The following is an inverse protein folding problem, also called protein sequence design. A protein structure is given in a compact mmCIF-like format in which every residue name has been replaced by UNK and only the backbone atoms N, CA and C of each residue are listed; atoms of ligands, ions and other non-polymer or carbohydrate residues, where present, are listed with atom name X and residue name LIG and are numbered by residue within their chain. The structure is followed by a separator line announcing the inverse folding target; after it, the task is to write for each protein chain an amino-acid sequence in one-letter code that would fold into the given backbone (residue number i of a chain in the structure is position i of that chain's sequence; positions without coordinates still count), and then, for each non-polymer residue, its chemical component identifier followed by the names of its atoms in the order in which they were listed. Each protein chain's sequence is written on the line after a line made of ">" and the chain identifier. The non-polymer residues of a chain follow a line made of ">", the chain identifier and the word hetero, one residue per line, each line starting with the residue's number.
data_IF_745742038585
#
_entry.id   IF_745742038585
#
_cell.length_a   1.000
_cell.length_b   1.000
_cell.length_c   1.000
_cell.angle_alpha   90.00
_cell.angle_beta   90.00
_cell.angle_gamma   90.00
#
_symmetry.space_group_name_H-M   'P 1'
#
loop_
_entity.id
_entity.type
_entity.pdbx_description
1 polymer ?
#
# COMPACT_ATOMS: atom_id res chain seq x y z
N UNK A 1 -19.42 19.18 -55.68
CA UNK A 1 -19.75 18.30 -54.61
C UNK A 1 -18.81 19.20 -53.73
N UNK A 2 -17.55 18.60 -53.83
CA UNK A 2 -16.45 18.31 -53.17
C UNK A 2 -16.04 19.57 -52.25
N UNK A 3 -15.81 20.65 -53.59
CA UNK A 3 -15.60 22.02 -52.70
C UNK A 3 -16.39 22.28 -51.50
N UNK A 4 -18.03 22.01 -51.41
CA UNK A 4 -19.12 22.09 -50.36
C UNK A 4 -18.57 21.52 -49.79
N UNK A 5 -18.17 20.45 -49.25
CA UNK A 5 -17.82 19.36 -48.64
C UNK A 5 -16.96 19.93 -48.20
N UNK A 6 -15.43 20.48 -48.29
CA UNK A 6 -14.29 20.59 -47.93
C UNK A 6 -14.70 22.16 -47.29
N UNK A 7 -15.56 22.81 -47.93
CA UNK A 7 -16.38 23.99 -46.67
C UNK A 7 -17.15 23.55 -46.15
N UNK A 8 -17.74 23.29 -45.44
CA UNK A 8 -18.52 22.41 -43.99
C UNK A 8 -17.56 21.79 -43.47
N UNK A 9 -16.50 20.77 -43.46
CA UNK A 9 -15.41 20.32 -42.81
C UNK A 9 -14.52 21.03 -42.23
N UNK A 10 -14.22 22.12 -42.87
CA UNK A 10 -13.59 23.50 -42.55
C UNK A 10 -14.21 24.67 -41.30
N UNK A 11 -15.53 24.18 -41.95
CA UNK A 11 -16.58 25.20 -40.41
C UNK A 11 -16.93 24.71 -39.62
N UNK A 12 -17.08 23.06 -39.21
CA UNK A 12 -17.30 22.36 -38.41
C UNK A 12 -15.85 22.50 -37.02
N UNK A 13 -14.87 22.15 -38.05
CA UNK A 13 -13.48 22.06 -37.06
C UNK A 13 -13.26 23.71 -36.72
N UNK A 14 -13.28 24.71 -37.35
CA UNK A 14 -12.99 25.66 -37.03
C UNK A 14 -14.36 26.05 -35.92
N UNK A 15 -15.72 25.72 -36.46
CA UNK A 15 -16.56 25.93 -34.82
C UNK A 15 -15.85 25.05 -33.78
N UNK A 16 -15.61 23.64 -34.10
CA UNK A 16 -14.67 23.31 -32.89
C UNK A 16 -13.90 23.37 -31.80
N UNK A 17 -12.71 24.39 -32.77
CA UNK A 17 -11.97 25.30 -31.97
C UNK A 17 -12.52 26.02 -31.06
N UNK A 18 -13.00 26.86 -32.00
CA UNK A 18 -14.24 28.14 -31.48
C UNK A 18 -14.87 28.07 -29.89
N UNK A 19 -15.57 26.59 -30.23
CA UNK A 19 -16.26 26.09 -28.68
C UNK A 19 -15.38 25.64 -27.87
N UNK A 20 -14.16 25.16 -27.88
CA UNK A 20 -13.35 24.28 -27.05
C UNK A 20 -13.28 24.80 -25.61
N UNK A 21 -13.05 26.15 -25.57
CA UNK A 21 -12.75 27.52 -24.38
C UNK A 21 -14.41 27.44 -23.88
N UNK A 22 -15.01 27.11 -24.59
CA UNK A 22 -16.61 26.85 -23.51
C UNK A 22 -16.74 25.35 -22.81
N UNK A 23 -16.32 24.50 -23.31
CA UNK A 23 -16.22 23.30 -23.01
C UNK A 23 -15.03 22.87 -22.01
N UNK A 24 -13.56 23.43 -22.36
CA UNK A 24 -12.52 23.53 -21.41
C UNK A 24 -12.50 24.10 -20.02
N UNK A 25 -13.21 25.10 -19.76
CA UNK A 25 -13.17 25.67 -18.34
C UNK A 25 -13.66 24.36 -17.22
N UNK A 26 -12.49 23.99 -17.01
CA UNK A 26 -12.09 23.22 -15.73
C UNK A 26 -11.71 24.20 -14.75
N UNK A 27 -13.40 24.95 -14.19
CA UNK A 27 -12.42 26.24 -12.57
C UNK A 27 -11.86 25.14 -11.81
N UNK A 28 -10.55 24.59 -12.16
CA UNK A 28 -9.74 24.79 -10.83
C UNK A 28 -9.54 25.97 -10.45
N UNK A 29 -10.83 26.29 -9.05
CA UNK A 29 -10.82 26.97 -8.04
C UNK A 29 -9.16 26.94 -7.42
N UNK A 30 -8.22 27.46 -7.49
CA UNK A 30 -7.11 27.60 -6.59
C UNK A 30 -7.26 28.06 -5.27
N UNK A 31 -8.14 27.42 -4.48
CA UNK A 31 -8.52 27.34 -3.32
C UNK A 31 -7.34 27.82 -2.18
N UNK A 32 -6.85 28.66 -1.86
CA UNK A 32 -5.96 29.15 -0.51
C UNK A 32 -6.41 28.28 0.39
N UNK A 33 -6.63 26.90 -0.06
CA UNK A 33 -6.45 26.19 1.43
C UNK A 33 -5.18 26.00 2.15
N UNK A 34 -5.51 26.17 3.66
CA UNK A 34 -4.56 25.76 4.83
C UNK A 34 -3.75 24.62 4.13
N UNK A 35 -2.50 24.42 4.65
CA UNK A 35 -1.49 23.34 4.39
C UNK A 35 -1.91 22.49 5.06
N UNK A 36 -2.70 21.12 4.07
CA UNK A 36 -2.93 19.40 4.93
C UNK A 36 -1.51 18.77 4.95
N UNK A 37 -2.11 18.03 6.51
CA UNK A 37 -0.74 17.23 7.12
C UNK A 37 -0.81 16.73 6.02
N UNK A 38 0.61 16.90 5.09
CA UNK A 38 1.31 16.00 4.20
C UNK A 38 1.87 14.50 4.25
N UNK A 39 1.87 13.98 5.74
CA UNK A 39 2.07 12.82 6.45
C UNK A 39 1.22 12.29 7.45
N UNK A 40 -0.32 11.63 7.19
CA UNK A 40 -1.30 11.54 8.27
C UNK A 40 -0.19 10.78 9.42
N UNK A 41 -0.05 9.80 8.92
CA UNK A 41 0.65 8.63 9.96
C UNK A 41 1.82 9.56 10.83
N UNK A 42 2.53 10.40 10.10
CA UNK A 42 3.43 11.83 11.67
C UNK A 42 2.48 12.18 12.33
N UNK A 43 1.21 13.21 11.97
CA UNK A 43 -0.12 13.96 12.49
C UNK A 43 -1.21 13.00 13.73
N UNK A 44 -1.01 11.68 13.20
CA UNK A 44 -1.42 10.47 13.81
C UNK A 44 -0.74 10.52 15.38
N UNK A 45 0.87 10.14 14.84
CA UNK A 45 2.05 9.84 16.22
C UNK A 45 2.02 11.04 16.83
N UNK A 46 2.06 12.29 16.11
CA UNK A 46 1.64 13.57 17.07
C UNK A 46 0.75 13.80 18.15
N UNK A 47 -0.62 13.56 17.74
CA UNK A 47 -1.95 13.09 18.02
C UNK A 47 -1.92 12.32 19.56
N UNK A 48 -0.89 10.97 19.15
CA UNK A 48 -1.04 10.09 20.02
C UNK A 48 0.19 10.57 21.34
N UNK A 49 0.88 11.33 21.16
CA UNK A 49 1.89 11.69 21.97
C UNK A 49 1.39 12.91 23.09
N UNK A 50 -0.12 13.50 22.53
CA UNK A 50 -0.69 14.38 23.22
C UNK A 50 -1.93 13.80 23.72
N UNK A 51 -2.51 12.82 23.38
CA UNK A 51 -3.95 12.14 23.43
C UNK A 51 -4.04 10.75 24.54
N UNK A 52 -2.51 10.10 24.38
CA UNK A 52 -2.89 8.78 24.59
C UNK A 52 -2.23 7.86 23.03
N UNK A 53 -1.99 6.13 23.02
CA UNK A 53 -1.75 5.78 21.90
C UNK A 53 -3.03 5.03 21.81
N UNK A 54 -4.06 5.12 21.88
CA UNK A 54 -5.32 5.16 21.53
C UNK A 54 -6.37 5.65 22.02
N UNK A 55 -6.44 6.33 20.34
CA UNK A 55 -7.73 7.84 20.27
C UNK A 55 -8.83 7.21 18.79
N UNK A 56 -9.84 8.08 19.66
CA UNK A 56 -11.01 7.91 18.69
C UNK A 56 -10.96 8.91 17.86
N UNK A 57 -10.92 8.86 16.30
CA UNK A 57 -10.83 9.91 15.76
C UNK A 57 -11.85 9.80 14.36
N UNK A 58 -12.82 11.03 14.12
CA UNK A 58 -13.72 11.19 12.91
C UNK A 58 -13.45 11.46 11.80
N UNK A 59 -13.48 10.24 10.59
CA UNK A 59 -12.90 10.69 9.23
C UNK A 59 -14.55 11.13 8.75
N UNK A 60 -14.82 12.54 8.93
CA UNK A 60 -16.03 12.97 8.72
C UNK A 60 -17.01 11.91 9.40
N UNK A 61 -17.64 11.38 8.81
CA UNK A 61 -18.71 10.26 9.41
C UNK A 61 -18.38 9.05 9.84
N UNK A 62 -17.22 8.65 9.41
CA UNK A 62 -16.32 7.75 9.90
C UNK A 62 -16.11 7.53 10.93
N UNK A 63 -15.96 6.65 12.56
CA UNK A 63 -15.34 6.90 13.36
C UNK A 63 -14.45 5.53 13.32
N UNK A 64 -12.78 6.01 13.76
CA UNK A 64 -11.43 5.18 13.63
C UNK A 64 -10.72 5.34 14.47
N UNK A 65 -10.48 4.17 15.05
CA UNK A 65 -9.90 3.74 16.18
C UNK A 65 -8.15 3.71 15.72
N UNK A 66 -7.59 4.75 16.46
CA UNK A 66 -6.07 4.87 16.28
C UNK A 66 -5.11 4.23 17.22
N UNK A 67 -4.60 3.31 17.16
CA UNK A 67 -3.41 2.41 17.63
C UNK A 67 -1.93 3.08 17.46
N UNK A 68 -1.38 3.22 18.52
CA UNK A 68 -0.13 3.81 18.12
C UNK A 68 0.84 2.98 19.16
N UNK A 69 0.59 1.99 19.86
CA UNK A 69 1.68 1.60 20.78
C UNK A 69 1.61 -0.24 20.93
N UNK A 70 2.70 -0.81 20.94
CA UNK A 70 2.67 -2.60 21.08
C UNK A 70 1.80 -3.23 22.12
N UNK A 71 1.15 -2.70 23.08
CA UNK A 71 0.59 -2.79 24.37
C UNK A 71 -0.94 -2.82 23.59
N UNK A 72 -1.56 -1.98 22.75
CA UNK A 72 -2.99 -1.60 22.51
C UNK A 72 -3.22 -2.44 20.94
N UNK A 73 -1.81 -2.49 20.85
CA UNK A 73 -1.77 -4.05 19.38
C UNK A 73 -1.91 -5.33 20.35
N UNK A 74 -1.48 -5.31 21.50
CA UNK A 74 -1.86 -6.70 21.89
C UNK A 74 -2.70 -6.85 22.54
N UNK A 75 -3.33 -6.00 22.96
CA UNK A 75 -4.77 -6.33 22.88
C UNK A 75 -5.71 -6.32 21.88
N UNK A 76 -5.45 -5.83 20.65
CA UNK A 76 -5.66 -5.93 19.14
C UNK A 76 -5.89 -7.11 18.59
N UNK A 77 -4.76 -7.72 18.58
CA UNK A 77 -4.21 -8.90 17.62
C UNK A 77 -3.83 -10.18 18.41
N UNK A 78 -4.12 -9.99 19.82
CA UNK A 78 -4.14 -11.34 20.72
C UNK A 78 -4.88 -11.60 21.11
N UNK A 79 -5.39 -10.71 22.37
CA UNK A 79 -6.93 -11.01 23.30
C UNK A 79 -8.06 -10.68 22.64
N UNK A 80 -8.18 -9.84 21.56
CA UNK A 80 -9.03 -9.77 20.76
C UNK A 80 -9.15 -10.36 19.21
N UNK A 81 -8.22 -11.03 18.70
CA UNK A 81 -7.75 -10.55 17.73
C UNK A 81 -9.31 -11.22 16.23
N UNK A 82 -9.97 -12.13 16.71
CA UNK A 82 -10.52 -12.19 15.84
C UNK A 82 -11.96 -10.80 15.72
N UNK A 83 -11.77 -10.73 16.51
CA UNK A 83 -12.80 -9.45 17.10
C UNK A 83 -12.15 -8.14 15.67
N UNK A 84 -10.59 -8.38 15.86
CA UNK A 84 -10.15 -7.33 14.71
C UNK A 84 -9.92 -7.83 13.92
N UNK A 85 -10.12 -8.80 13.24
CA UNK A 85 -9.84 -9.29 11.90
C UNK A 85 -10.34 -8.93 10.50
N UNK A 86 -11.42 -8.19 11.00
CA UNK A 86 -12.56 -7.86 9.71
C UNK A 86 -11.68 -6.69 8.91
N UNK A 87 -12.06 -6.66 7.76
CA UNK A 87 -11.69 -5.34 6.83
C UNK A 87 -12.83 -4.73 6.45
N UNK A 88 -12.67 -3.23 6.53
CA UNK A 88 -13.87 -2.14 5.79
C UNK A 88 -14.00 -2.64 4.46
N UNK A 89 -15.34 -2.49 4.13
CA UNK A 89 -15.84 -2.80 2.76
C UNK A 89 -15.52 -1.15 1.96
N UNK A 90 -14.91 -0.97 1.50
CA UNK A 90 -14.36 0.70 0.43
C UNK A 90 -15.56 0.60 -1.06
N UNK A 91 -15.91 2.02 -1.03
CA UNK A 91 -16.41 1.81 -2.80
C UNK A 91 -15.38 1.76 -3.67
N UNK A 92 -14.47 2.41 -3.04
CA UNK A 92 -13.06 2.17 -3.60
C UNK A 92 -12.22 1.22 -4.21
N UNK A 93 -12.29 0.06 -3.40
CA UNK A 93 -11.75 -1.32 -3.10
C UNK A 93 -12.77 -2.17 -4.12
N UNK A 94 -13.87 -2.05 -4.05
CA UNK A 94 -14.91 -2.27 -4.82
C UNK A 94 -14.97 -1.95 -6.40
N UNK A 95 -14.55 -0.62 -6.56
CA UNK A 95 -14.44 -0.15 -7.64
C UNK A 95 -13.07 -0.74 -8.64
N UNK A 96 -12.24 -0.62 -7.57
CA UNK A 96 -10.77 -1.05 -8.26
C UNK A 96 -10.47 -2.29 -8.27
N UNK A 97 -10.92 -3.27 -7.55
CA UNK A 97 -10.33 -4.75 -7.50
C UNK A 97 -11.98 -5.04 -8.11
N UNK A 98 -11.52 -5.70 -9.69
CA UNK A 98 -12.90 -6.45 -9.81
C UNK A 98 -12.50 -7.53 -10.04
N UNK A 99 -13.57 -8.55 -8.44
CA UNK A 99 -13.61 -10.38 -8.27
C UNK A 99 -13.35 -10.29 -7.10
N UNK A 100 -13.05 -11.31 -6.85
CA UNK A 100 -12.28 -12.05 -5.76
C UNK A 100 -11.07 -11.54 -5.31
N UNK A 101 -10.80 -11.15 -3.70
CA UNK A 101 -9.56 -10.73 -3.90
C UNK A 101 -9.22 -11.00 -2.17
N UNK A 102 -7.91 -11.11 -1.39
CA UNK A 102 -8.06 -11.61 0.18
C UNK A 102 -7.24 -10.36 0.91
N UNK A 103 -6.93 -9.66 0.42
CA UNK A 103 -5.93 -8.15 0.86
C UNK A 103 -7.11 -7.55 2.23
N UNK A 104 -8.64 -7.40 1.22
CA UNK A 104 -9.63 -6.28 1.72
C UNK A 104 -11.35 -7.25 2.21
N UNK A 105 -10.97 -8.34 1.61
CA UNK A 105 -11.93 -9.32 2.17
C UNK A 105 -12.37 -9.31 3.69
N UNK A 106 -13.40 -8.84 4.05
CA UNK A 106 -13.85 -9.43 5.57
C UNK A 106 -12.91 -11.11 5.98
N UNK A 107 -13.45 -11.19 7.24
CA UNK A 107 -12.28 -12.75 7.35
C UNK A 107 -13.38 -13.43 7.63
N UNK A 108 -13.65 -14.47 7.51
CA UNK A 108 -14.49 -16.03 7.36
C UNK A 108 -13.75 -16.96 6.52
N UNK A 109 -14.59 -17.86 5.88
CA UNK A 109 -14.36 -19.38 5.57
C UNK A 109 -13.27 -18.97 4.50
N UNK A 110 -14.37 -18.51 3.12
CA UNK A 110 -13.32 -18.02 1.94
C UNK A 110 -11.93 -17.26 2.67
N UNK A 111 -11.98 -16.81 3.12
CA UNK A 111 -10.44 -15.74 3.05
C UNK A 111 -9.51 -16.83 3.74
N UNK A 112 -9.99 -17.63 5.01
CA UNK A 112 -9.61 -19.27 5.26
C UNK A 112 -8.44 -20.16 4.55
N UNK A 113 -9.81 -19.87 2.94
CA UNK A 113 -9.52 -21.11 2.52
C UNK A 113 -8.44 -20.65 1.39
N UNK A 114 -8.79 -19.22 0.83
CA UNK A 114 -7.45 -18.78 0.19
C UNK A 114 -6.30 -18.47 0.85
N UNK A 115 -6.46 -18.06 2.11
CA UNK A 115 -5.16 -18.02 3.02
C UNK A 115 -4.80 -19.51 3.29
N UNK A 116 -4.78 -20.67 3.12
CA UNK A 116 -4.68 -21.76 2.78
C UNK A 116 -4.18 -22.75 1.77
N UNK A 117 -4.45 -21.55 0.59
CA UNK A 117 -4.45 -22.21 -0.97
C UNK A 117 -2.83 -21.76 -1.11
N UNK A 118 -2.97 -20.10 -0.39
CA UNK A 118 -1.75 -19.16 -0.87
C UNK A 118 -0.42 -19.50 -0.30
N UNK A 119 -0.84 -19.78 1.45
CA UNK A 119 0.56 -20.10 1.87
C UNK A 119 0.64 -21.63 1.60
N UNK A 120 0.21 -22.60 1.41
CA UNK A 120 0.23 -23.93 1.05
C UNK A 120 1.13 -24.66 -0.13
N UNK A 121 1.29 -23.17 -1.21
CA UNK A 121 1.21 -23.38 -2.80
C UNK A 121 1.44 -22.48 -3.05
N UNK A 122 1.39 -21.17 -3.73
CA UNK A 122 1.97 -20.36 -3.91
C UNK A 122 3.30 -19.66 -3.13
N UNK A 123 3.36 -19.60 -1.55
CA UNK A 123 4.41 -18.79 -0.72
C UNK A 123 5.28 -19.86 -0.04
N UNK A 124 5.33 -21.39 -0.26
CA UNK A 124 6.29 -21.98 -0.02
C UNK A 124 7.64 -21.92 0.05
N UNK A 125 8.41 -22.01 1.15
CA UNK A 125 9.75 -22.12 0.67
C UNK A 125 10.42 -22.57 -0.86
N UNK A 126 9.80 -23.58 -1.26
CA UNK A 126 10.06 -24.08 -2.51
C UNK A 126 9.64 -23.10 -3.50
N UNK A 127 8.59 -23.13 -3.68
CA UNK A 127 7.84 -22.04 -4.53
C UNK A 127 8.83 -21.03 -4.49
N UNK A 128 8.89 -20.36 -3.36
CA UNK A 128 10.01 -18.84 -3.48
C UNK A 128 11.57 -19.20 -3.94
N UNK A 129 11.86 -20.37 -3.82
CA UNK A 129 13.28 -20.91 -4.26
C UNK A 129 13.37 -20.79 -5.60
N UNK A 130 12.11 -21.47 -6.21
CA UNK A 130 11.97 -21.78 -7.65
C UNK A 130 11.86 -20.27 -8.51
N UNK A 131 11.48 -19.48 -7.70
CA UNK A 131 11.82 -17.99 -8.71
C UNK A 131 13.15 -17.51 -8.67
N UNK A 132 14.34 -17.84 -8.06
CA UNK A 132 15.31 -17.32 -7.64
C UNK A 132 15.92 -16.52 -8.83
N UNK A 133 16.32 -17.67 -10.03
CA UNK A 133 16.83 -17.41 -10.98
C UNK A 133 16.50 -16.25 -11.90
N UNK A 134 14.96 -16.10 -11.90
CA UNK A 134 14.10 -14.62 -11.78
C UNK A 134 14.10 -13.75 -11.10
N UNK A 135 14.68 -13.11 -10.37
CA UNK A 135 15.19 -12.29 -8.82
C UNK A 135 16.87 -12.22 -9.46
N UNK A 136 17.28 -12.90 -9.93
CA UNK A 136 19.16 -12.82 -10.11
C UNK A 136 18.93 -12.35 -11.65
N UNK A 137 18.17 -12.63 -12.30
CA UNK A 137 18.14 -11.99 -14.17
C UNK A 137 17.61 -10.47 -13.86
N UNK A 138 16.62 -10.16 -12.96
CA UNK A 138 16.27 -8.88 -13.54
C UNK A 138 16.99 -7.92 -12.61
N UNK A 139 17.47 -8.46 -11.29
CA UNK A 139 18.53 -7.62 -10.66
C UNK A 139 20.03 -7.63 -11.34
N UNK A 140 20.13 -8.05 -12.43
CA UNK A 140 21.30 -8.33 -13.15
C UNK A 140 21.46 -7.21 -14.39
N UNK A 141 19.95 -7.38 -14.96
CA UNK A 141 19.42 -5.87 -15.67
C UNK A 141 19.43 -4.33 -15.05
N UNK A 142 19.01 -4.67 -13.63
CA UNK A 142 18.90 -3.43 -12.74
C UNK A 142 20.61 -2.86 -12.45
N UNK A 143 21.80 -4.00 -12.51
CA UNK A 143 22.96 -3.26 -12.75
C UNK A 143 23.83 -3.01 -13.72
N UNK A 144 23.15 -3.70 -14.52
CA UNK A 144 23.51 -3.02 -15.98
C UNK A 144 23.28 -1.84 -16.20
N UNK A 145 22.31 -1.25 -16.08
CA UNK A 145 21.62 0.13 -16.24
C UNK A 145 22.42 1.09 -15.42
N UNK A 146 22.48 0.57 -13.63
CA UNK A 146 23.25 1.49 -12.92
C UNK A 146 24.84 1.77 -13.51
N UNK A 147 25.40 0.55 -14.12
CA UNK A 147 27.09 0.32 -14.37
C UNK A 147 26.76 1.43 -15.68
N UNK A 148 25.83 0.97 -16.59
CA UNK A 148 25.84 1.94 -17.74
C UNK A 148 25.56 3.80 -17.16
N UNK A 149 25.04 4.08 -16.69
CA UNK A 149 24.92 5.33 -16.30
C UNK A 149 26.00 5.93 -15.14
N UNK A 150 26.57 5.25 -14.19
CA UNK A 150 27.93 5.55 -13.96
C UNK A 150 29.32 5.65 -14.88
N UNK A 151 29.43 5.07 -15.94
CA UNK A 151 29.98 4.88 -16.78
C UNK A 151 29.56 6.17 -17.71
N UNK A 152 28.43 6.52 -17.76
CA UNK A 152 28.23 8.00 -18.41
C UNK A 152 28.18 9.02 -17.43
N UNK A 153 28.51 8.79 -16.32
CA UNK A 153 28.13 9.99 -14.82
C UNK A 153 26.66 10.26 -14.90
N UNK A 154 26.19 9.80 -15.23
CA UNK A 154 24.69 10.29 -15.65
C UNK A 154 24.05 9.64 -14.19
N UNK A 155 22.99 11.13 -13.94
CA UNK A 155 21.99 10.66 -12.59
C UNK A 155 21.12 10.32 -13.03
N UNK A 156 20.90 9.30 -11.77
CA UNK A 156 20.23 7.93 -11.69
C UNK A 156 18.71 8.30 -10.90
N UNK A 157 17.91 7.91 -11.05
CA UNK A 157 16.33 7.89 -10.67
C UNK A 157 16.22 6.46 -9.64
N UNK A 158 16.85 6.45 -8.38
CA UNK A 158 17.23 4.95 -7.79
C UNK A 158 15.06 4.65 -7.67
N UNK A 159 14.29 5.48 -7.29
CA UNK A 159 12.85 4.93 -6.69
C UNK A 159 12.14 4.36 -8.10
N UNK A 160 12.22 5.02 -9.51
CA UNK A 160 11.72 4.28 -10.66
C UNK A 160 12.64 3.41 -11.08
N UNK A 161 13.76 2.88 -10.63
CA UNK A 161 14.15 1.63 -10.88
C UNK A 161 14.13 0.43 -9.60
N UNK A 162 13.66 0.73 -8.56
CA UNK A 162 13.29 -0.04 -7.79
C UNK A 162 11.92 -0.62 -7.83
N UNK A 163 11.01 0.67 -8.33
CA UNK A 163 9.81 0.25 -8.94
C UNK A 163 9.65 -0.97 -10.56
N UNK A 164 10.48 -0.28 -10.75
CA UNK A 164 10.55 -1.19 -12.39
C UNK A 164 11.10 -2.86 -11.83
N UNK A 165 12.02 -2.86 -11.55
CA UNK A 165 12.80 -4.37 -10.75
C UNK A 165 11.39 -4.97 -10.03
N UNK A 166 10.31 -4.75 -9.25
CA UNK A 166 9.26 -4.73 -8.47
C UNK A 166 8.78 -5.28 -9.51
N UNK A 167 8.28 -4.88 -10.26
CA UNK A 167 7.37 -4.77 -11.27
C UNK A 167 7.36 -5.90 -11.79
N UNK A 168 8.78 -5.79 -12.53
CA UNK A 168 8.92 -6.55 -13.13
C UNK A 168 9.56 -8.21 -12.94
N UNK A 169 10.15 -8.48 -11.75
CA UNK A 169 9.81 -9.39 -10.53
C UNK A 169 8.29 -10.10 -10.84
N UNK A 170 7.56 -9.45 -10.13
CA UNK A 170 5.94 -9.71 -9.76
C UNK A 170 5.11 -10.06 -11.49
N UNK A 171 5.26 -9.50 -12.16
CA UNK A 171 5.11 -9.67 -13.34
C UNK A 171 5.58 -11.26 -14.46
N UNK A 172 6.97 -11.07 -14.12
CA UNK A 172 7.50 -13.14 -14.56
C UNK A 172 6.87 -14.14 -13.55
N UNK A 173 6.66 -13.34 -12.29
CA UNK A 173 6.16 -14.85 -11.41
C UNK A 173 5.20 -15.39 -11.56
N UNK A 174 3.92 -14.10 -11.59
CA UNK A 174 2.51 -13.96 -11.61
C UNK A 174 2.57 -14.65 -13.06
N UNK A 175 2.94 -14.15 -13.93
CA UNK A 175 2.07 -13.62 -15.47
C UNK A 175 2.78 -15.01 -16.73
N UNK A 176 4.63 -14.93 -16.24
CA UNK A 176 5.03 -15.50 -16.90
C UNK A 176 6.03 -14.94 -17.75
N UNK A 177 6.04 -13.82 -17.75
CA UNK A 177 6.47 -13.08 -18.68
C UNK A 177 5.81 -11.09 -18.29
N UNK A 178 7.34 -10.02 -18.21
CA UNK A 178 7.63 -8.81 -18.24
C UNK A 178 7.10 -8.01 -19.06
N UNK A 179 6.52 -6.98 -18.64
CA UNK A 179 6.13 -5.58 -19.43
C UNK A 179 6.62 -4.66 -19.64
N UNK A 180 8.20 -4.77 -19.29
CA UNK A 180 8.75 -3.23 -19.04
C UNK A 180 9.70 -3.48 -19.65
N UNK A 181 9.35 -3.83 -21.68
CA UNK A 181 10.43 -3.75 -22.66
C UNK A 181 10.00 -2.65 -24.22
N UNK A 182 10.92 -1.95 -24.31
CA UNK A 182 10.19 -0.99 -25.75
C UNK A 182 10.02 -2.26 -26.64
N UNK A 183 8.77 -1.77 -27.00
CA UNK A 183 8.36 -2.74 -28.21
C UNK A 183 7.56 -3.89 -28.52
N UNK A 184 7.04 -4.43 -27.43
CA UNK A 184 5.48 -4.74 -27.26
C UNK A 184 4.72 -3.89 -27.79
N UNK A 185 3.37 -5.25 -27.58
CA UNK A 185 2.17 -4.50 -27.98
C UNK A 185 1.55 -3.34 -26.98
N UNK A 186 1.22 -1.86 -27.50
CA UNK A 186 1.09 -1.15 -26.94
C UNK A 186 -0.09 -1.13 -26.17
N UNK A 187 -1.15 -1.71 -26.68
CA UNK A 187 -2.34 -1.53 -25.82
C UNK A 187 -2.64 -2.62 -24.60
N UNK A 188 -2.26 -4.02 -24.67
CA UNK A 188 -1.60 -4.68 -23.36
C UNK A 188 -0.70 -4.33 -22.56
N UNK A 189 0.54 -3.90 -22.88
CA UNK A 189 1.51 -3.02 -22.21
C UNK A 189 1.08 -1.61 -21.77
N UNK A 190 0.00 -0.76 -22.03
CA UNK A 190 -0.58 0.24 -21.60
C UNK A 190 -1.33 -0.27 -20.53
N UNK A 191 -2.59 -1.28 -20.61
CA UNK A 191 -3.26 -1.94 -19.48
C UNK A 191 -2.98 -2.66 -18.50
N UNK A 192 -1.66 -3.34 -18.60
CA UNK A 192 -1.33 -4.00 -17.32
C UNK A 192 -0.19 -2.82 -16.91
N UNK A 193 0.57 -2.04 -17.74
CA UNK A 193 1.64 -0.76 -17.21
C UNK A 193 0.46 0.21 -15.96
N UNK A 194 -0.42 0.35 -16.36
CA UNK A 194 -1.38 1.49 -15.89
C UNK A 194 -2.14 0.76 -14.62
N UNK A 195 -2.89 -1.03 -14.83
CA UNK A 195 -3.15 -1.37 -13.65
C UNK A 195 -1.85 -1.43 -12.56
N UNK A 196 -0.38 -1.92 -12.82
CA UNK A 196 0.14 -1.97 -11.98
C UNK A 196 1.07 -1.05 -12.19
N UNK A 197 0.87 0.29 -12.65
CA UNK A 197 0.72 1.83 -11.94
C UNK A 197 -0.53 2.67 -11.07
N UNK A 198 -0.99 1.88 -11.63
CA UNK A 198 -2.24 2.12 -10.27
C UNK A 198 -2.17 1.72 -9.03
N UNK A 199 -1.96 0.36 -9.42
CA UNK A 199 -1.65 -0.44 -8.35
C UNK A 199 -0.48 -0.21 -7.75
N UNK A 200 0.63 -0.08 -8.20
CA UNK A 200 1.92 0.71 -7.65
C UNK A 200 1.23 2.19 -6.86
N UNK A 201 1.09 2.85 -7.67
CA UNK A 201 0.58 4.55 -6.88
C UNK A 201 -0.03 4.37 -5.81
N UNK A 202 -1.45 3.56 -6.06
CA UNK A 202 -1.95 3.48 -5.03
C UNK A 202 -1.78 2.43 -3.59
N UNK A 203 -0.72 1.82 -4.45
CA UNK A 203 -0.21 0.86 -3.05
C UNK A 203 1.41 1.57 -3.35
N UNK A 204 1.81 2.77 -3.09
CA UNK A 204 2.41 3.40 -2.89
C UNK A 204 2.87 4.76 -1.91
N UNK A 205 1.43 5.29 -2.69
CA UNK A 205 0.46 6.20 -1.82
C UNK A 205 0.59 5.62 -0.63
N UNK A 206 -0.11 4.31 -0.38
CA UNK A 206 -0.14 3.40 0.32
C UNK A 206 0.83 2.67 0.97
N UNK A 207 1.68 2.91 0.85
CA UNK A 207 3.04 2.30 1.71
C UNK A 207 3.44 3.01 2.29
N UNK A 208 3.72 4.44 1.33
CA UNK A 208 3.86 5.62 2.86
C UNK A 208 2.50 5.60 4.18
N UNK A 209 1.68 5.01 2.93
CA UNK A 209 0.47 4.01 4.29
C UNK A 209 0.26 3.07 5.04
N UNK A 210 1.00 2.27 4.22
CA UNK A 210 0.41 0.88 4.33
C UNK A 210 1.72 -0.05 5.97
N UNK A 211 2.85 0.60 5.45
CA UNK A 211 3.96 0.39 6.17
C UNK A 211 4.39 1.15 6.96
N UNK A 212 3.42 2.20 7.36
CA UNK A 212 3.20 3.16 8.41
C UNK A 212 1.96 3.34 9.03
N UNK A 213 0.70 2.21 8.66
CA UNK A 213 -0.39 2.63 8.95
C UNK A 213 -0.89 1.03 8.72
N UNK A 214 -1.15 0.01 9.54
CA UNK A 214 -1.42 -1.61 8.68
C UNK A 214 -2.84 -1.33 7.47
N UNK A 215 -3.28 -2.44 7.07
CA UNK A 215 -4.40 -2.25 6.23
C UNK A 215 -5.59 -2.19 7.00
N UNK A 216 -6.58 -1.20 6.60
CA UNK A 216 -7.23 -0.55 7.91
C UNK A 216 -8.47 -1.95 8.29
N UNK A 217 -8.68 -2.20 9.41
CA UNK A 217 -9.06 -3.57 9.89
C UNK A 217 -10.95 -2.51 10.48
N UNK A 218 -11.73 -3.33 10.72
CA UNK A 218 -13.02 -2.86 10.93
C UNK A 218 -13.27 -4.02 12.45
N UNK A 219 -13.30 -3.48 13.21
CA UNK A 219 -13.88 -4.20 14.73
C UNK A 219 -15.44 -4.78 13.92
N UNK A 220 -15.60 -6.13 14.66
CA UNK A 220 -16.88 -6.96 13.97
C UNK A 220 -18.30 -7.01 15.88
N UNK A 221 -17.54 -6.80 16.23
CA UNK A 221 -18.40 -6.80 16.96
C UNK A 221 -17.75 -5.72 18.81
N UNK A 222 -18.83 -5.40 19.99
CA UNK A 222 -18.31 -4.17 20.69
C UNK A 222 -17.24 -5.21 21.59
N UNK A 223 -16.17 -4.45 22.02
CA UNK A 223 -15.33 -4.83 22.81
C UNK A 223 -14.78 -3.54 23.71
N UNK A 224 -14.08 -3.85 24.99
CA UNK A 224 -13.97 -3.17 25.65
C UNK A 224 -12.04 -3.04 25.67
N UNK A 225 -11.40 -1.73 25.31
CA UNK A 225 -10.05 -2.03 25.31
C UNK A 225 -9.07 -0.54 26.44
N UNK A 226 -8.57 -0.87 26.77
CA UNK A 226 -8.06 -0.54 28.16
C UNK A 226 -8.65 0.62 28.46
N UNK A 227 -10.39 -0.26 29.08
CA UNK A 227 -11.19 0.36 29.67
C UNK A 227 -12.44 0.94 28.79
N UNK A 228 -11.75 1.41 28.09
CA UNK A 228 -12.95 2.32 26.99
C UNK A 228 -13.65 0.69 26.01
N UNK A 229 -15.08 1.49 25.94
CA UNK A 229 -15.76 0.82 25.05
C UNK A 229 -15.77 1.34 23.72
N UNK A 230 -15.76 0.63 22.98
CA UNK A 230 -15.61 0.39 21.22
C UNK A 230 -16.91 -0.12 20.59
N UNK A 231 -17.73 0.48 19.62
CA UNK A 231 -18.88 -0.40 19.10
C UNK A 231 -18.43 -0.44 17.93
N UNK A 232 -19.07 -2.02 17.81
CA UNK A 232 -18.69 -3.00 16.01
C UNK A 232 -19.21 -1.88 14.81
N UNK A 233 -18.16 -2.31 13.84
CA UNK A 233 -18.18 -1.56 12.61
C UNK A 233 -17.28 -0.01 12.93
N UNK A 234 -16.61 -0.46 14.34
CA UNK A 234 -15.13 1.05 14.03
C UNK A 234 -14.67 0.98 13.33
N UNK A 235 -13.51 1.31 12.27
CA UNK A 235 -12.58 0.93 12.05
C UNK A 235 -11.45 1.51 12.64
N UNK A 236 -10.30 0.46 12.47
CA UNK A 236 -8.96 0.65 13.09
C UNK A 236 -8.13 0.59 12.56
N UNK A 237 -6.75 2.00 12.44
CA UNK A 237 -5.79 2.10 12.25
C UNK A 237 -4.81 2.12 12.79
N UNK A 238 -3.81 0.61 12.99
CA UNK A 238 -2.92 0.85 13.91
C UNK A 238 -1.06 1.30 13.17
N UNK A 239 -1.27 2.81 13.62
CA UNK A 239 0.25 3.17 13.25
C UNK A 239 1.76 2.79 13.56
N UNK A 240 2.29 1.80 12.76
CA UNK A 240 3.34 1.24 12.77
C UNK A 240 4.46 2.25 13.07
N UNK A 241 4.10 3.35 12.43
CA UNK A 241 5.30 4.69 12.24
C UNK A 241 5.51 5.00 13.86
N UNK A 242 4.11 4.96 14.44
CA UNK A 242 4.45 5.41 15.94
C UNK A 242 5.04 4.06 16.84
N UNK A 243 4.60 2.96 16.50
CA UNK A 243 5.56 1.58 17.29
C UNK A 243 6.44 1.72 17.08
N UNK A 244 7.11 1.86 15.78
CA UNK A 244 8.75 1.58 15.83
C UNK A 244 9.41 2.75 16.12
N UNK A 245 9.11 3.69 16.48
CA UNK A 245 9.67 5.05 17.00
C UNK A 245 9.10 5.11 18.69
N UNK A 246 8.68 4.32 19.56
CA UNK A 246 7.93 4.34 20.58
C UNK A 246 9.17 4.19 21.45
N UNK A 247 9.75 5.06 22.06
CA UNK A 247 10.85 5.35 23.39
C UNK A 247 10.87 4.51 24.26
N UNK A 248 9.42 4.36 24.77
CA UNK A 248 9.21 2.89 25.73
C UNK A 248 9.78 1.50 25.21
N UNK A 249 9.34 1.35 23.92
CA UNK A 249 9.48 0.11 23.20
C UNK A 249 11.16 -0.22 22.74
N UNK A 250 11.63 1.29 22.19
CA UNK A 250 13.10 1.27 21.71
C UNK A 250 13.76 1.67 21.99
N UNK A 251 14.01 2.29 23.37
CA UNK A 251 14.90 3.78 23.89
C UNK A 251 14.81 5.03 23.18
N UNK A 252 15.80 5.53 23.42
CA UNK A 252 16.24 6.79 23.32
C UNK A 252 16.54 7.07 21.91
N UNK A 253 16.96 6.17 21.31
CA UNK A 253 17.72 6.26 20.05
C UNK A 253 16.48 5.82 18.78
N UNK A 254 15.05 5.48 19.13
CA UNK A 254 14.22 4.93 18.70
C UNK A 254 13.53 5.97 17.47
N UNK A 255 14.30 7.06 17.11
CA UNK A 255 14.27 8.04 15.81
C UNK A 255 15.89 7.76 15.17
N UNK A 256 16.94 7.31 15.54
CA UNK A 256 18.18 7.32 14.90
C UNK A 256 18.22 5.90 14.17
N UNK A 257 18.69 5.80 12.65
CA UNK A 257 19.19 4.49 11.92
C UNK A 257 20.19 3.88 12.00
N UNK A 258 19.90 2.98 13.08
CA UNK A 258 21.05 2.09 14.01
C UNK A 258 21.18 0.78 13.60
N UNK A 259 21.35 0.69 12.62
CA UNK A 259 21.43 -0.99 12.01
C UNK A 259 21.92 -2.04 13.16
N UNK A 260 23.25 -1.41 13.89
CA UNK A 260 23.65 -2.45 15.17
C UNK A 260 22.43 -2.70 15.68
N UNK A 261 21.61 -2.09 16.19
CA UNK A 261 20.33 -2.60 17.25
C UNK A 261 19.64 -4.21 17.13
N UNK A 262 20.11 -4.83 16.27
CA UNK A 262 19.71 -6.12 15.62
C UNK A 262 20.59 -6.97 15.28
N UNK A 263 21.94 -6.91 15.69
CA UNK A 263 22.81 -8.11 15.11
C UNK A 263 23.11 -9.08 16.58
N UNK A 264 22.63 -9.00 17.26
CA UNK A 264 22.70 -9.82 18.42
C UNK A 264 21.34 -10.56 18.65
N UNK A 265 20.05 -10.00 17.83
CA UNK A 265 18.50 -10.37 18.15
C UNK A 265 18.39 -11.20 16.95
N UNK A 266 17.75 -12.53 17.47
CA UNK A 266 16.37 -12.62 15.87
C UNK A 266 15.34 -11.83 15.79
N UNK A 267 15.29 -10.93 14.67
CA UNK A 267 14.58 -10.23 14.01
C UNK A 267 13.13 -11.35 13.53
N UNK A 268 12.18 -11.20 14.32
CA UNK A 268 10.92 -11.63 13.82
C UNK A 268 9.98 -10.59 12.67
N UNK A 269 9.65 -11.52 11.70
CA UNK A 269 8.53 -10.65 10.73
C UNK A 269 7.31 -11.58 10.41
N UNK A 270 7.08 -12.61 11.51
CA UNK A 270 5.97 -13.17 11.30
C UNK A 270 5.20 -12.85 12.17
N UNK A 271 4.97 -11.49 13.41
CA UNK A 271 4.65 -10.38 14.15
C UNK A 271 4.46 -11.09 14.98
N UNK A 272 4.85 -11.94 15.73
CA UNK A 272 4.78 -12.29 17.28
C UNK A 272 5.31 -11.19 18.03
N UNK A 273 6.49 -10.43 17.49
CA UNK A 273 6.99 -9.11 18.46
C UNK A 273 6.47 -7.83 17.95
N UNK A 274 5.00 -7.61 18.57
CA UNK A 274 4.35 -6.31 18.55
C UNK A 274 5.05 -5.28 18.13
N UNK A 275 6.20 -4.88 18.64
CA UNK A 275 6.79 -3.66 18.79
C UNK A 275 7.98 -3.69 17.10
N UNK A 276 7.75 -4.74 16.26
CA UNK A 276 8.07 -4.50 15.10
C UNK A 276 7.12 -5.70 13.96
N UNK A 277 6.30 -5.06 13.54
CA UNK A 277 5.30 -5.45 13.03
C UNK A 277 5.07 -4.90 11.02
N UNK A 278 6.11 -5.29 10.26
CA UNK A 278 6.02 -4.29 9.16
C UNK A 278 5.27 -5.27 8.27
N UNK A 279 4.95 -6.37 8.27
CA UNK A 279 4.04 -7.17 7.80
C UNK A 279 2.76 -7.47 8.58
N UNK A 280 2.57 -6.79 9.65
CA UNK A 280 1.56 -7.08 9.96
C UNK A 280 1.40 -8.15 11.71
N UNK A 281 0.22 -8.86 12.00
CA UNK A 281 0.06 -9.59 12.91
C UNK A 281 -1.23 -9.85 12.90
N UNK A 282 -1.80 -11.03 14.05
CA UNK A 282 -3.24 -11.53 14.13
C UNK A 282 -3.80 -12.73 12.94
N UNK A 283 -4.83 -12.83 13.23
CA UNK A 283 -5.48 -14.46 12.77
C UNK A 283 -5.67 -13.72 11.10
N UNK A 284 -6.25 -12.50 11.34
CA UNK A 284 -6.54 -11.55 9.78
C UNK A 284 -5.15 -11.15 9.01
N UNK A 285 -3.93 -11.64 9.41
CA UNK A 285 -3.10 -11.28 8.19
C UNK A 285 -2.52 -11.93 7.29
N UNK A 286 -2.06 -11.70 6.16
CA UNK A 286 -2.62 -12.30 5.08
C UNK A 286 -1.34 -12.09 4.27
N UNK A 287 -0.22 -11.74 4.91
CA UNK A 287 1.40 -12.15 4.49
C UNK A 287 2.12 -12.91 6.02
N UNK A 288 2.71 -14.08 6.09
CA UNK A 288 3.48 -14.25 6.91
C UNK A 288 4.92 -14.67 6.04
N UNK A 289 5.52 -14.23 6.41
CA UNK A 289 6.93 -14.00 5.72
C UNK A 289 7.94 -14.59 6.12
N UNK A 290 8.46 -15.83 5.93
CA UNK A 290 9.30 -16.74 6.48
C UNK A 290 10.79 -16.08 5.53
N UNK A 291 11.87 -15.73 5.98
CA UNK A 291 13.08 -15.32 5.56
C UNK A 291 13.90 -16.37 5.60
#
# INVERSE_FOLDING_TARGET
>A
MEMMLISVCLAIFLAFLFLKPLFTKTTTTKLNLPPSPLHPHRSLHSLSLRYGPLMLLHFGCVPALVVSSADVVYDAMKTHDLKFSNRPKTKTVEKLIIGTEIAFSPYGEYWRQMKSICVMNLLTNKTIRSFEDIRAEEINVLMGKLEKASSSSSPVNLSKLFINLSNDVITRVVLGKKYSTEGGEYISQNVVRKFMELVATTTFALLEWTMTVQTPRQLSEDVKVHGYDIAAGTQVLINIWAIQRDVSAWGQDAEELRPGRHLDTVVDFQGQNLKFIPFGSGEGNVLEVDM
#
